data_IF_007878130777
#
_entry.id   IF_007878130777
#
_cell.length_a   1.000
_cell.length_b   1.000
_cell.length_c   1.000
_cell.angle_alpha   90.00
_cell.angle_beta   90.00
_cell.angle_gamma   90.00
#
_symmetry.space_group_name_H-M   'P 1'
#
loop_
_entity.id
_entity.type
_entity.pdbx_description
1 polymer ?
#
# COMPACT_ATOMS: atom_id res chain seq x y z
N UNK A 1 10.06 29.03 0.02
CA UNK A 1 9.68 27.61 0.70
C UNK A 1 9.99 26.37 -0.24
N UNK A 2 10.93 25.72 0.32
CA UNK A 2 11.90 24.28 -0.05
C UNK A 2 10.49 23.38 -0.30
N UNK A 3 10.12 23.10 -1.76
CA UNK A 3 9.15 21.92 -1.66
C UNK A 3 9.52 20.59 -1.25
N UNK A 4 11.45 20.43 -1.17
CA UNK A 4 11.46 18.72 -0.81
C UNK A 4 11.79 18.72 0.24
N UNK A 5 10.64 19.72 1.21
CA UNK A 5 10.99 19.20 2.80
C UNK A 5 9.35 18.89 3.47
N UNK A 6 8.75 18.75 2.50
CA UNK A 6 7.20 18.35 2.67
C UNK A 6 7.75 16.83 3.64
N UNK A 7 7.23 17.23 5.06
CA UNK A 7 6.88 16.24 5.90
C UNK A 7 5.54 16.08 6.03
N UNK A 8 5.54 14.93 6.39
CA UNK A 8 4.18 14.32 6.28
C UNK A 8 2.37 14.98 6.59
N UNK A 9 1.62 14.91 6.69
CA UNK A 9 0.60 15.53 6.58
C UNK A 9 0.57 15.98 8.12
N UNK A 10 1.18 15.31 9.20
CA UNK A 10 0.67 15.72 10.42
C UNK A 10 2.06 16.92 10.81
N UNK A 11 2.70 16.72 9.88
CA UNK A 11 3.68 17.93 10.16
C UNK A 11 3.46 19.45 9.22
N UNK A 12 2.80 18.76 8.03
CA UNK A 12 1.91 20.16 7.66
C UNK A 12 1.21 20.71 8.52
N UNK A 13 0.09 20.05 8.72
CA UNK A 13 -0.66 20.50 9.83
C UNK A 13 -0.30 20.94 11.34
N UNK A 14 1.09 20.84 11.71
CA UNK A 14 1.61 21.53 12.69
C UNK A 14 2.27 22.84 11.96
N UNK A 15 2.72 23.06 11.24
CA UNK A 15 3.14 23.96 10.36
C UNK A 15 2.45 25.08 9.66
N UNK A 16 1.09 24.52 9.37
CA UNK A 16 -0.01 25.39 9.58
C UNK A 16 -0.54 25.92 10.28
N UNK A 17 -0.60 25.37 11.41
CA UNK A 17 -1.06 25.44 13.06
C UNK A 17 -0.23 27.21 13.33
N UNK A 18 1.13 26.80 13.19
CA UNK A 18 1.97 27.86 13.48
C UNK A 18 1.75 29.25 12.59
N UNK A 19 2.11 28.80 11.59
CA UNK A 19 1.70 29.66 10.29
C UNK A 19 0.23 30.48 10.58
N UNK A 20 -0.68 30.10 11.14
CA UNK A 20 -2.03 30.76 11.60
C UNK A 20 -1.94 31.70 12.22
N UNK A 21 -1.20 31.09 13.65
CA UNK A 21 -1.20 31.74 14.97
C UNK A 21 0.03 33.00 14.58
N UNK A 22 1.03 33.08 13.63
CA UNK A 22 1.77 33.87 13.04
C UNK A 22 1.17 35.16 12.42
N UNK A 23 0.31 35.04 11.23
CA UNK A 23 -0.91 35.56 10.91
C UNK A 23 -1.83 36.48 11.53
N UNK A 24 -2.18 36.03 12.79
CA UNK A 24 -2.86 36.37 13.81
C UNK A 24 -2.20 37.60 14.68
N UNK A 25 -1.16 36.80 14.92
CA UNK A 25 -0.03 37.89 15.57
C UNK A 25 0.19 39.36 15.01
N UNK A 26 0.83 39.04 13.18
CA UNK A 26 0.82 40.08 12.36
C UNK A 26 -0.60 41.26 12.61
N UNK A 27 -1.72 40.53 11.85
CA UNK A 27 -2.85 41.04 12.04
C UNK A 27 -3.47 41.99 13.05
N UNK A 28 -2.97 41.70 14.38
CA UNK A 28 -2.96 42.26 15.57
C UNK A 28 -2.48 43.55 15.39
N UNK A 29 -1.32 43.56 15.36
CA UNK A 29 -0.35 44.72 14.89
C UNK A 29 -0.49 46.17 14.05
N UNK A 30 -1.19 45.02 12.88
CA UNK A 30 -1.31 46.28 11.25
C UNK A 30 -2.29 47.01 12.07
N UNK A 31 -1.73 48.44 11.63
CA UNK A 31 -2.74 49.59 11.13
C UNK A 31 -3.29 49.80 10.31
N UNK A 32 -3.21 49.77 9.27
CA UNK A 32 -3.31 50.07 7.79
C UNK A 32 -4.48 48.73 6.99
N UNK A 33 -5.51 49.53 6.41
CA UNK A 33 -6.54 48.57 5.88
C UNK A 33 -6.47 47.48 4.95
N UNK A 34 -5.94 48.01 4.28
CA UNK A 34 -5.32 47.28 3.33
C UNK A 34 -4.24 46.70 3.55
N UNK A 35 -2.93 46.23 4.80
CA UNK A 35 -2.78 45.37 5.40
C UNK A 35 -3.28 44.22 6.15
N UNK A 36 -4.64 44.73 6.65
CA UNK A 36 -5.40 44.40 7.44
C UNK A 36 -6.15 42.93 6.74
N UNK A 37 -6.72 43.50 5.74
CA UNK A 37 -7.79 42.98 4.51
C UNK A 37 -6.69 41.53 4.00
N UNK A 38 -5.63 41.77 3.59
CA UNK A 38 -4.84 40.98 3.05
C UNK A 38 -4.32 39.64 3.86
N UNK A 39 -3.61 39.90 5.61
CA UNK A 39 -3.72 39.40 6.18
C UNK A 39 -4.85 38.16 6.75
N UNK A 40 -5.76 39.01 6.92
CA UNK A 40 -7.18 37.91 6.98
C UNK A 40 -7.40 36.88 5.67
N UNK A 41 -7.33 37.29 4.79
CA UNK A 41 -7.25 36.57 3.14
C UNK A 41 -6.33 35.55 3.84
N UNK A 42 -5.16 35.75 3.87
CA UNK A 42 -3.99 34.59 4.37
C UNK A 42 -4.37 33.58 5.28
N UNK A 43 -4.97 34.20 6.55
CA UNK A 43 -5.81 33.60 7.51
C UNK A 43 -7.08 32.51 7.01
N UNK A 44 -7.55 33.61 6.24
CA UNK A 44 -8.86 32.20 6.15
C UNK A 44 -8.01 31.20 4.45
N UNK A 45 -7.41 31.54 3.53
CA UNK A 45 -6.75 30.47 3.16
C UNK A 45 -6.11 29.44 3.81
N UNK A 46 -5.12 29.96 4.83
CA UNK A 46 -4.96 28.76 5.67
C UNK A 46 -5.63 28.15 6.76
N UNK A 47 -7.05 28.80 7.19
CA UNK A 47 -8.02 27.64 7.68
C UNK A 47 -8.74 26.71 6.52
N UNK A 48 -9.09 26.96 5.72
CA UNK A 48 -9.43 26.22 4.71
C UNK A 48 -8.58 25.19 4.17
N UNK A 49 -7.07 25.16 3.80
CA UNK A 49 -6.39 23.76 4.20
C UNK A 49 -6.35 23.14 5.61
N UNK A 50 -6.80 24.00 6.63
CA UNK A 50 -6.51 22.99 7.56
C UNK A 50 -7.62 22.28 7.99
N UNK A 51 -8.95 22.82 7.52
CA UNK A 51 -10.07 22.15 7.34
C UNK A 51 -10.11 20.70 6.41
N UNK A 52 -9.33 20.82 5.13
CA UNK A 52 -9.39 20.06 4.39
C UNK A 52 -8.38 18.59 5.02
N UNK A 53 -7.38 19.19 5.64
CA UNK A 53 -6.54 18.14 5.75
C UNK A 53 -6.94 17.43 7.20
N UNK A 54 -7.72 18.09 8.20
CA UNK A 54 -8.47 17.74 9.14
C UNK A 54 -10.38 16.40 8.39
N UNK A 55 -10.40 16.86 7.28
CA UNK A 55 -11.71 16.45 7.00
C UNK A 55 -11.09 14.93 6.53
N UNK A 56 -9.78 14.71 5.57
CA UNK A 56 -9.11 13.29 5.14
C UNK A 56 -8.81 12.71 6.82
N UNK A 57 -8.28 13.47 7.87
CA UNK A 57 -8.25 12.82 8.98
C UNK A 57 -9.08 11.93 9.42
N UNK A 58 -10.68 12.40 9.34
CA UNK A 58 -11.70 12.04 9.81
C UNK A 58 -12.41 10.62 8.89
N UNK A 59 -11.79 10.61 7.55
CA UNK A 59 -12.59 9.62 6.85
C UNK A 59 -12.39 7.98 6.92
N UNK A 60 -13.73 7.29 7.45
CA UNK A 60 -13.33 6.15 7.44
C UNK A 60 -12.47 5.00 6.68
N UNK A 61 -11.72 4.43 7.02
CA UNK A 61 -10.69 3.26 6.40
C UNK A 61 -11.87 2.27 5.20
N UNK A 62 -12.19 2.43 4.45
CA UNK A 62 -13.09 1.89 3.29
C UNK A 62 -12.20 0.88 2.78
N UNK A 63 -11.99 -0.39 3.48
CA UNK A 63 -11.50 -1.81 2.93
C UNK A 63 -12.14 -2.19 1.71
N UNK A 64 -11.81 -1.52 0.39
CA UNK A 64 -11.99 -2.74 -0.35
C UNK A 64 -11.31 -4.07 -0.48
N UNK A 65 -12.71 -4.87 0.07
CA UNK A 65 -11.53 -6.67 -0.07
C UNK A 65 -11.49 -5.98 -2.69
N UNK A 66 -9.90 -6.46 -2.25
CA UNK A 66 -9.67 -6.26 -3.69
C UNK A 66 -10.43 -7.59 -4.09
N UNK A 67 -11.53 -7.33 -4.69
CA UNK A 67 -12.08 -8.37 -5.48
C UNK A 67 -11.64 -9.02 -6.92
N UNK A 68 -10.69 -8.38 -7.10
CA UNK A 68 -9.28 -8.15 -8.30
C UNK A 68 -8.42 -8.89 -8.34
N UNK A 69 -7.79 -9.32 -7.47
CA UNK A 69 -6.32 -10.08 -7.05
C UNK A 69 -6.38 -10.97 -8.42
N UNK A 70 -5.11 -11.20 -8.63
CA UNK A 70 -4.85 -12.51 -9.59
C UNK A 70 -4.97 -13.25 -8.97
N UNK A 71 -4.62 -14.75 -9.14
CA UNK A 71 -3.86 -16.01 -8.61
C UNK A 71 -2.75 -16.03 -7.74
N UNK A 72 -1.70 -15.48 -8.46
CA UNK A 72 -0.35 -15.38 -7.86
C UNK A 72 -0.41 -14.55 -6.89
N UNK A 73 -1.26 -13.22 -6.74
CA UNK A 73 -1.79 -12.20 -6.05
C UNK A 73 -2.29 -13.04 -4.58
N UNK A 74 -3.17 -13.50 -4.61
CA UNK A 74 -4.01 -14.00 -3.70
C UNK A 74 -3.33 -15.32 -3.03
N UNK A 75 -2.28 -15.96 -3.76
CA UNK A 75 -1.20 -16.99 -3.30
C UNK A 75 -0.16 -16.23 -2.05
N UNK A 76 0.20 -15.40 -3.07
CA UNK A 76 1.53 -14.38 -2.03
C UNK A 76 0.63 -14.15 -0.88
N UNK A 77 -0.17 -13.44 -0.75
CA UNK A 77 -1.08 -12.58 0.50
C UNK A 77 -1.41 -13.85 1.26
N UNK A 78 -2.24 -14.92 1.01
CA UNK A 78 -2.12 -16.01 1.68
C UNK A 78 -0.88 -16.44 2.84
N UNK A 79 0.25 -16.45 1.62
CA UNK A 79 1.09 -17.29 2.93
C UNK A 79 1.69 -16.11 3.54
N UNK A 80 1.54 -14.65 2.87
CA UNK A 80 1.82 -13.38 4.49
C UNK A 80 1.19 -13.48 5.36
N UNK A 81 -0.11 -13.79 4.96
CA UNK A 81 -1.19 -13.98 6.36
C UNK A 81 -0.95 -15.19 7.16
N UNK A 82 -0.36 -16.31 6.51
CA UNK A 82 0.17 -17.59 7.44
C UNK A 82 1.23 -17.10 8.16
N UNK A 83 2.67 -16.54 7.73
CA UNK A 83 3.19 -16.17 8.27
C UNK A 83 3.28 -15.11 9.34
N UNK A 84 2.45 -13.88 9.26
CA UNK A 84 1.86 -12.66 10.11
C UNK A 84 0.63 -13.33 11.04
N UNK A 85 0.33 -14.72 10.83
CA UNK A 85 -0.92 -15.33 11.75
C UNK A 85 -0.26 -14.57 13.30
N UNK A 86 -1.34 -14.63 13.77
CA UNK A 86 -1.16 -14.72 15.42
C UNK A 86 0.12 -13.01 16.17
N UNK A 87 0.08 -11.94 15.04
CA UNK A 87 1.35 -11.10 15.35
C UNK A 87 0.70 -9.37 14.90
N UNK A 88 0.98 -8.72 15.46
CA UNK A 88 0.51 -6.99 14.84
C UNK A 88 1.57 -6.86 13.89
N UNK A 89 1.31 -7.10 12.51
CA UNK A 89 1.89 -7.24 11.44
C UNK A 89 1.52 -6.22 10.56
N UNK A 90 2.38 -5.89 9.78
CA UNK A 90 2.40 -4.68 8.49
C UNK A 90 3.08 -5.37 7.39
N UNK A 91 2.56 -4.71 6.47
CA UNK A 91 3.21 -5.39 5.05
C UNK A 91 3.74 -4.49 3.86
N UNK A 92 4.97 -4.91 3.27
CA UNK A 92 5.70 -3.99 2.43
C UNK A 92 5.64 -4.28 1.34
N UNK A 93 4.85 -4.15 -0.23
CA UNK A 93 4.99 -4.95 -1.28
C UNK A 93 6.20 -4.34 -1.76
N UNK A 94 6.76 -5.04 -2.33
CA UNK A 94 8.26 -4.72 -3.02
C UNK A 94 8.46 -5.47 -4.56
N UNK A 95 8.68 -4.53 -5.84
CA UNK A 95 8.96 -5.19 -7.12
C UNK A 95 10.73 -5.44 -7.12
N UNK A 96 11.30 -5.29 -6.09
CA UNK A 96 12.88 -5.25 -5.97
C UNK A 96 13.09 -5.68 -4.65
N UNK A 97 12.56 -7.20 -4.93
CA UNK A 97 12.91 -7.79 -3.46
C UNK A 97 14.11 -8.10 -3.36
N UNK A 98 15.06 -9.00 -4.42
CA UNK A 98 16.03 -8.91 -4.33
C UNK A 98 17.45 -8.22 -3.84
N UNK A 99 17.41 -6.79 -3.99
CA UNK A 99 17.85 -5.18 -4.33
C UNK A 99 17.24 -4.99 -2.83
N UNK A 100 16.37 -4.84 -2.21
CA UNK A 100 15.71 -4.64 -0.99
C UNK A 100 16.38 -5.48 0.01
N UNK A 101 16.36 -7.21 -0.08
CA UNK A 101 17.00 -7.80 0.88
C UNK A 101 18.85 -7.42 0.99
N UNK A 102 19.23 -7.63 -0.25
CA UNK A 102 20.67 -7.36 0.07
C UNK A 102 20.92 -6.38 0.68
N UNK A 103 20.19 -4.64 0.37
CA UNK A 103 20.48 -3.58 1.27
C UNK A 103 20.34 -3.60 2.44
N UNK A 104 19.07 -4.82 2.98
CA UNK A 104 18.53 -4.47 4.56
C UNK A 104 17.58 -3.03 4.69
N UNK A 105 17.43 -2.35 3.12
CA UNK A 105 17.34 -0.98 3.37
C UNK A 105 15.59 -0.51 2.78
N UNK A 106 14.73 -0.14 3.01
CA UNK A 106 13.66 0.93 2.27
C UNK A 106 13.59 1.89 2.49
N UNK A 107 14.18 2.31 0.83
CA UNK A 107 14.66 3.76 0.63
C UNK A 107 13.14 4.41 0.43
N UNK A 108 13.00 5.37 0.65
CA UNK A 108 11.67 6.72 -0.22
C UNK A 108 12.59 6.81 -1.28
N UNK A 109 11.06 6.79 -2.20
CA UNK A 109 11.89 7.46 -4.02
C UNK A 109 11.74 8.52 -3.56
N UNK A 110 13.03 9.15 -4.49
CA UNK A 110 13.47 10.44 -5.26
C UNK A 110 12.46 11.30 -5.88
N UNK A 111 11.31 10.63 -6.29
CA UNK A 111 10.91 11.17 -7.24
C UNK A 111 9.03 10.73 -7.13
N UNK A 112 8.88 11.21 -5.66
CA UNK A 112 7.31 11.08 -5.06
C UNK A 112 6.84 11.29 -3.78
N UNK A 113 5.94 11.35 -3.47
CA UNK A 113 6.19 11.86 -2.11
C UNK A 113 7.21 10.43 -1.38
N UNK A 114 7.69 11.30 -0.57
CA UNK A 114 8.94 10.91 -0.11
C UNK A 114 8.91 9.97 1.29
N UNK A 115 7.94 9.08 1.17
CA UNK A 115 7.86 7.92 2.38
C UNK A 115 7.64 6.79 1.85
N UNK A 116 8.03 5.88 2.55
CA UNK A 116 7.92 4.19 2.84
C UNK A 116 6.32 4.00 2.95
N UNK A 117 5.87 2.98 2.65
CA UNK A 117 4.23 3.31 2.55
C UNK A 117 4.35 1.41 3.19
N UNK A 118 2.88 1.47 4.01
CA UNK A 118 2.94 0.09 4.45
C UNK A 118 1.47 -0.06 4.76
N UNK A 119 0.80 -1.43 4.89
CA UNK A 119 -0.35 -1.70 4.61
C UNK A 119 -0.94 -2.76 5.70
N UNK A 120 -1.79 -3.14 6.31
CA UNK A 120 -2.52 -3.97 6.91
C UNK A 120 -2.48 -4.95 6.26
N UNK A 121 -3.45 -4.96 4.82
CA UNK A 121 -3.50 -5.39 4.15
C UNK A 121 -2.50 -6.58 3.44
N UNK A 122 -2.71 -8.11 3.93
CA UNK A 122 -1.82 -8.62 2.45
C UNK A 122 -1.79 -8.64 0.94
N UNK A 123 -3.06 -8.86 0.44
CA UNK A 123 -3.55 -8.93 -0.14
C UNK A 123 -3.04 -6.81 -1.11
N UNK A 124 -3.34 -6.18 -0.46
CA UNK A 124 -2.71 -4.98 -0.85
C UNK A 124 -1.03 -5.15 -1.32
N UNK A 125 -0.56 -5.21 -0.62
CA UNK A 125 0.92 -5.59 -0.30
C UNK A 125 1.00 -6.44 -1.63
N UNK A 126 0.75 -7.65 -1.68
CA UNK A 126 0.78 -8.79 -3.02
C UNK A 126 0.32 -8.05 -4.29
N UNK A 127 -0.82 -7.44 -4.67
CA UNK A 127 -1.08 -6.85 -5.44
C UNK A 127 0.04 -5.32 -6.12
N UNK A 128 0.57 -4.76 -5.16
CA UNK A 128 1.53 -3.98 -5.79
C UNK A 128 3.11 -4.93 -5.92
N UNK A 129 3.23 -5.54 -5.27
CA UNK A 129 4.53 -6.39 -5.16
C UNK A 129 4.74 -7.18 -6.92
N UNK A 130 3.29 -7.55 -7.36
CA UNK A 130 3.01 -8.54 -8.57
C UNK A 130 3.03 -7.52 -9.47
N UNK A 131 2.58 -5.94 -9.25
CA UNK A 131 2.44 -4.51 -10.62
C UNK A 131 3.51 -5.43 -11.15
N UNK A 132 2.94 -5.95 -12.71
CA UNK A 132 3.91 -6.13 -13.91
C UNK A 132 4.74 -5.13 -14.64
N UNK A 133 5.55 -5.20 -15.09
CA UNK A 133 6.64 -4.21 -15.54
C UNK A 133 6.91 -4.36 -16.72
N UNK A 134 8.08 -3.35 -17.27
CA UNK A 134 8.61 -3.93 -18.89
C UNK A 134 9.77 -4.78 -18.41
N UNK A 135 9.64 -5.88 -19.02
CA UNK A 135 11.11 -6.83 -19.04
C UNK A 135 12.57 -6.15 -18.65
N UNK A 136 12.82 -4.41 -19.06
CA UNK A 136 13.92 -4.12 -19.03
C UNK A 136 14.50 -3.49 -17.22
N UNK A 137 13.04 -3.94 -16.47
CA UNK A 137 13.34 -2.94 -14.93
C UNK A 137 13.16 -4.18 -14.25
N UNK A 138 13.64 -5.59 -15.11
CA UNK A 138 13.85 -6.79 -13.64
C UNK A 138 13.41 -6.99 -12.30
N UNK A 139 12.62 -6.89 -12.53
CA UNK A 139 11.42 -6.81 -11.19
C UNK A 139 11.35 -8.36 -10.65
N UNK A 140 11.34 -8.34 -9.51
CA UNK A 140 10.84 -9.70 -8.56
C UNK A 140 10.33 -8.81 -7.37
N UNK A 141 9.26 -9.68 -7.44
CA UNK A 141 8.15 -9.42 -7.11
C UNK A 141 8.08 -10.11 -4.94
N UNK A 142 7.94 -9.02 -4.09
CA UNK A 142 8.20 -10.42 -2.99
C UNK A 142 7.53 -8.77 -1.79
N UNK A 143 7.02 -9.59 -0.69
CA UNK A 143 6.06 -9.26 0.33
C UNK A 143 6.85 -9.51 1.51
N UNK A 144 7.08 -8.06 2.05
CA UNK A 144 7.94 -8.02 3.72
C UNK A 144 6.79 -8.30 4.28
N UNK A 145 6.81 -9.10 5.62
CA UNK A 145 6.35 -9.02 6.31
C UNK A 145 7.16 -8.44 7.83
N UNK A 146 6.45 -7.41 8.39
CA UNK A 146 6.90 -6.82 9.23
C UNK A 146 6.52 -6.63 10.64
N UNK A 147 7.21 -6.37 11.78
CA UNK A 147 6.60 -6.23 12.81
C UNK A 147 6.01 -4.64 13.35
N UNK A 148 5.27 -4.66 13.42
CA UNK A 148 4.71 -3.35 13.86
C UNK A 148 5.08 -2.80 14.60
N UNK A 149 4.87 -3.04 16.17
CA UNK A 149 5.28 -2.60 17.16
C UNK A 149 6.92 -2.52 17.16
N UNK A 150 7.42 -3.30 17.12
CA UNK A 150 9.09 -2.77 16.85
C UNK A 150 9.05 -1.84 15.93
N UNK A 151 8.37 -1.93 14.38
CA UNK A 151 8.51 -0.90 13.98
C UNK A 151 8.66 0.47 14.51
N UNK A 152 7.25 0.56 14.82
CA UNK A 152 7.00 2.00 15.26
C UNK A 152 7.44 2.47 16.66
N UNK A 153 8.29 1.54 17.55
CA UNK A 153 9.42 1.71 18.48
C UNK A 153 10.71 2.97 17.63
N UNK A 154 10.68 2.08 16.42
CA UNK A 154 12.29 2.48 16.08
C UNK A 154 11.44 3.98 14.77
N UNK A 155 10.61 4.04 14.47
CA UNK A 155 10.00 5.21 13.48
C UNK A 155 8.32 5.75 13.72
N UNK A 156 8.55 6.76 13.25
CA UNK A 156 7.12 7.47 13.60
C UNK A 156 6.50 6.91 12.11
N UNK A 157 5.37 5.88 12.67
CA UNK A 157 4.34 5.26 11.74
C UNK A 157 3.14 6.23 11.46
N UNK A 158 2.90 7.20 10.95
CA UNK A 158 2.01 8.09 10.46
C UNK A 158 0.84 7.33 9.71
N UNK A 159 -0.57 7.28 10.18
CA UNK A 159 -1.35 6.58 9.41
C UNK A 159 -1.54 7.66 8.18
N UNK A 160 -1.48 7.27 7.03
CA UNK A 160 -1.95 7.73 5.55
C UNK A 160 -3.20 7.86 5.05
N UNK A 161 -4.12 7.95 4.88
CA UNK A 161 -5.70 7.85 4.70
C UNK A 161 -6.03 8.71 3.17
N UNK A 162 -6.06 7.55 1.81
CA UNK A 162 -7.26 7.84 1.11
C UNK A 162 -7.03 8.49 0.46
N UNK A 163 -6.18 8.60 -1.11
CA UNK A 163 -7.06 9.65 -2.35
C UNK A 163 -8.10 9.31 -2.63
N UNK A 164 -9.43 9.99 -2.19
CA UNK A 164 -10.45 9.85 -2.88
C UNK A 164 -10.69 9.20 -4.31
N UNK A 165 -9.29 10.08 -5.31
CA UNK A 165 -9.67 9.55 -6.78
C UNK A 165 -8.51 7.92 -7.17
N UNK A 166 -8.00 7.51 -5.75
CA UNK A 166 -7.53 6.15 -6.45
C UNK A 166 -7.75 5.20 -5.52
N UNK A 167 -9.19 4.72 -6.09
CA UNK A 167 -9.51 3.71 -5.21
C UNK A 167 -8.55 2.03 -4.60
N UNK A 168 -7.34 2.42 -5.25
CA UNK A 168 -5.92 0.86 -5.14
C UNK A 168 -4.80 1.67 -4.74
N UNK A 169 -4.29 2.07 -3.30
CA UNK A 169 -3.56 2.61 -3.17
C UNK A 169 -3.10 1.98 -1.76
N UNK A 170 -1.63 1.64 -1.64
CA UNK A 170 -0.97 0.85 -0.60
C UNK A 170 -0.77 1.63 0.92
N UNK A 171 -1.22 2.71 1.20
CA UNK A 171 -1.16 3.93 1.82
C UNK A 171 -2.26 3.06 3.10
N UNK A 172 -1.80 2.70 4.20
CA UNK A 172 -2.39 2.65 5.61
C UNK A 172 -1.43 2.90 6.35
N UNK A 173 -0.44 3.29 6.37
CA UNK A 173 1.00 3.63 7.60
C UNK A 173 2.11 3.99 6.57
N UNK A 174 2.32 5.36 6.76
CA UNK A 174 3.70 5.81 5.87
C UNK A 174 4.83 5.98 6.67
N UNK A 175 5.87 5.93 6.76
CA UNK A 175 6.81 6.93 7.84
C UNK A 175 7.82 7.77 6.53
N UNK A 176 7.69 9.32 6.78
CA UNK A 176 7.80 10.20 6.11
C UNK A 176 9.34 10.57 5.94
N UNK A 177 10.18 10.60 5.11
CA UNK A 177 11.38 11.54 5.11
C UNK A 177 12.43 10.49 5.34
N UNK A 178 12.75 9.05 5.89
CA UNK A 178 13.45 8.28 6.57
C UNK A 178 13.62 6.72 5.32
N UNK A 179 15.05 6.57 5.59
CA UNK A 179 15.33 5.47 4.95
C UNK A 179 15.38 4.36 6.42
N UNK A 180 14.14 3.25 6.15
CA UNK A 180 13.83 2.00 6.55
C UNK A 180 15.06 0.85 6.99
N UNK A 181 15.34 0.68 8.23
CA UNK A 181 16.47 -0.84 7.74
C UNK A 181 15.35 -1.28 8.80
N UNK A 182 14.86 -2.54 7.57
CA UNK A 182 13.78 -3.53 8.31
C UNK A 182 14.26 -4.64 8.88
N UNK A 183 15.75 -4.89 8.78
CA UNK A 183 15.99 -6.57 8.99
C UNK A 183 15.54 -6.85 10.61
N UNK A 184 15.71 -5.96 11.65
CA UNK A 184 15.48 -6.38 12.86
C UNK A 184 14.04 -6.32 13.20
N UNK A 185 13.11 -6.04 12.20
CA UNK A 185 11.90 -6.03 11.97
C UNK A 185 11.18 -7.05 10.98
N UNK A 186 12.13 -7.49 10.52
CA UNK A 186 11.28 -8.46 9.48
C UNK A 186 10.81 -9.91 10.42
N UNK A 187 9.89 -10.43 9.98
CA UNK A 187 9.38 -11.65 10.81
C UNK A 187 9.35 -12.60 9.73
N UNK A 188 9.19 -12.19 8.46
CA UNK A 188 9.26 -13.32 7.04
C UNK A 188 8.87 -12.40 5.74
N UNK A 189 9.04 -13.08 4.72
CA UNK A 189 9.41 -12.77 3.53
C UNK A 189 8.66 -13.63 2.57
N UNK A 190 7.78 -13.27 1.37
CA UNK A 190 7.39 -14.57 0.76
C UNK A 190 7.92 -13.47 -0.66
N UNK A 191 8.40 -14.35 -1.58
CA UNK A 191 8.70 -14.14 -3.17
C UNK A 191 7.98 -14.84 -4.35
N UNK A 192 8.69 -14.55 -4.92
CA UNK A 192 7.38 -14.86 -6.24
C UNK A 192 8.33 -16.77 -6.41
N UNK A 193 9.31 -17.22 -5.69
CA UNK A 193 9.44 -18.40 -5.73
C UNK A 193 8.85 -18.98 -5.28
N UNK A 194 8.20 -18.75 -3.81
CA UNK A 194 7.25 -19.10 -3.04
C UNK A 194 5.74 -19.31 -3.42
N UNK A 195 5.38 -18.46 -4.54
CA UNK A 195 4.15 -18.27 -5.36
C UNK A 195 4.03 -19.79 -6.18
N UNK A 196 5.74 -19.45 -7.16
CA UNK A 196 5.73 -20.71 -8.24
C UNK A 196 5.71 -21.84 -7.74
N UNK A 197 6.06 -22.48 -6.06
CA UNK A 197 6.06 -23.57 -5.95
C UNK A 197 4.67 -24.00 -5.73
N UNK A 198 3.26 -23.31 -5.55
CA UNK A 198 2.40 -23.42 -5.68
C UNK A 198 1.27 -23.20 -7.01
N UNK A 199 1.85 -22.67 -7.73
CA UNK A 199 1.25 -22.19 -8.99
C UNK A 199 1.81 -22.37 -10.64
N UNK A 200 3.17 -22.47 -10.16
CA UNK A 200 4.09 -22.38 -11.56
C UNK A 200 4.34 -21.53 -11.76
N UNK A 201 5.41 -21.56 -12.66
CA UNK A 201 6.28 -20.44 -13.00
C UNK A 201 5.20 -19.22 -13.67
N UNK A 202 4.91 -18.03 -13.60
CA UNK A 202 4.48 -17.05 -14.43
C UNK A 202 3.95 -17.20 -15.72
N UNK A 203 2.96 -17.25 -16.46
CA UNK A 203 2.87 -17.38 -17.98
C UNK A 203 3.47 -16.15 -18.68
N UNK A 204 3.06 -15.12 -17.83
CA UNK A 204 3.61 -13.88 -18.09
C UNK A 204 4.66 -12.78 -17.20
N UNK A 205 5.90 -13.41 -16.70
CA UNK A 205 6.56 -12.65 -16.32
C UNK A 205 6.32 -11.00 -16.41
N UNK A 206 6.05 -10.21 -17.38
CA UNK A 206 6.39 -9.11 -17.92
C UNK A 206 5.17 -8.24 -18.43
N UNK A 207 5.26 -7.22 -18.75
CA UNK A 207 3.71 -6.48 -19.61
C UNK A 207 4.34 -7.35 -20.89
N UNK A 208 3.47 -7.89 -22.20
CA UNK A 208 3.75 -7.98 -23.15
C UNK A 208 4.35 -6.47 -23.84
N UNK A 209 4.74 -6.62 -24.99
CA UNK A 209 5.69 -5.44 -26.05
C UNK A 209 4.62 -4.66 -26.17
N UNK A 210 4.93 -3.36 -26.28
CA UNK A 210 4.36 -2.21 -26.24
C UNK A 210 2.64 -2.46 -25.44
N UNK A 211 2.54 -2.82 -24.00
CA UNK A 211 1.01 -3.04 -23.89
C UNK A 211 0.58 -1.40 -23.24
N UNK A 212 1.91 -0.53 -23.02
CA UNK A 212 1.26 0.81 -22.66
C UNK A 212 0.40 0.97 -23.99
N UNK A 213 1.05 0.93 -25.23
CA UNK A 213 0.51 1.82 -26.43
C UNK A 213 -1.05 0.97 -26.96
N UNK A 214 -0.87 0.08 -26.34
CA UNK A 214 -2.74 -0.70 -26.69
C UNK A 214 -3.55 -0.22 -26.41
N UNK A 215 -4.65 -0.23 -27.41
CA UNK A 215 -5.93 0.18 -27.09
C UNK A 215 -6.47 0.03 -25.71
N UNK A 216 -7.07 0.80 -25.17
CA UNK A 216 -7.54 0.51 -23.94
C UNK A 216 -8.39 -0.80 -23.42
N UNK A 217 -9.39 -0.95 -24.39
CA UNK A 217 -10.54 -1.89 -25.00
C UNK A 217 -9.31 -3.71 -24.49
N UNK A 218 -8.05 -3.74 -25.53
CA UNK A 218 -7.57 -4.51 -25.14
C UNK A 218 -6.84 -4.79 -23.77
N UNK A 219 -6.32 -3.53 -23.42
CA UNK A 219 -5.52 -3.81 -21.82
C UNK A 219 -6.23 -4.05 -21.27
N UNK A 220 -7.72 -4.04 -21.08
CA UNK A 220 -8.84 -4.72 -20.28
C UNK A 220 -9.06 -5.76 -20.16
N UNK A 221 -9.15 -6.32 -21.49
CA UNK A 221 -9.56 -7.82 -21.85
C UNK A 221 -8.07 -8.81 -21.42
N UNK A 222 -7.00 -8.13 -21.48
CA UNK A 222 -5.46 -8.77 -20.51
C UNK A 222 -5.92 -8.66 -19.76
N UNK A 223 -6.42 -8.00 -18.72
CA UNK A 223 -6.25 -8.05 -17.44
C UNK A 223 -7.63 -9.00 -16.71
N UNK A 224 -8.78 -8.62 -17.51
CA UNK A 224 -9.72 -9.13 -17.00
C UNK A 224 -9.35 -11.11 -17.22
N UNK A 225 -8.73 -11.60 -18.51
CA UNK A 225 -8.41 -13.15 -18.52
C UNK A 225 -7.55 -13.07 -17.17
N UNK A 226 -6.71 -12.49 -16.95
CA UNK A 226 -5.60 -12.41 -15.59
C UNK A 226 -6.46 -13.16 -14.25
N UNK A 227 -7.52 -12.09 -14.32
CA UNK A 227 -8.55 -12.18 -13.21
C UNK A 227 -9.58 -12.97 -12.87
N UNK A 228 -10.18 -13.63 -14.41
CA UNK A 228 -10.52 -14.83 -14.38
C UNK A 228 -10.25 -16.15 -14.49
N UNK A 229 -8.96 -16.08 -14.50
CA UNK A 229 -8.05 -17.46 -13.92
C UNK A 229 -7.78 -17.48 -12.61
N UNK A 230 -8.13 -16.45 -11.66
CA UNK A 230 -8.19 -15.95 -10.41
C UNK A 230 -9.27 -16.55 -9.66
N UNK A 231 -10.45 -16.21 -10.50
CA UNK A 231 -12.05 -16.93 -9.70
C UNK A 231 -12.38 -18.55 -10.50
N UNK A 232 -11.11 -18.86 -11.35
CA UNK A 232 -11.22 -20.29 -11.59
C UNK A 232 -10.58 -20.86 -10.68
N UNK A 233 -9.45 -20.49 -10.38
CA UNK A 233 -8.72 -21.63 -9.39
C UNK A 233 -9.26 -21.61 -8.09
N UNK A 234 -9.79 -20.38 -7.41
CA UNK A 234 -10.83 -20.60 -6.43
C UNK A 234 -11.70 -21.27 -6.40
N UNK A 235 -13.04 -21.13 -7.09
CA UNK A 235 -13.77 -22.34 -7.94
C UNK A 235 -13.48 -23.35 -7.61
N UNK A 236 -12.10 -24.04 -8.35
CA UNK A 236 -11.39 -25.11 -7.84
C UNK A 236 -11.01 -25.76 -7.15
N UNK A 237 -10.59 -25.14 -5.90
CA UNK A 237 -9.90 -25.09 -4.83
C UNK A 237 -11.07 -24.99 -3.43
N UNK A 238 -11.86 -24.65 -4.01
CA UNK A 238 -13.38 -24.64 -3.28
C UNK A 238 -13.87 -26.11 -3.58
N UNK A 239 -14.44 -26.25 -4.44
CA UNK A 239 -15.12 -27.32 -5.03
C UNK A 239 -14.21 -28.54 -4.47
N UNK A 240 -13.00 -28.65 -4.64
CA UNK A 240 -12.15 -29.42 -4.14
C UNK A 240 -12.45 -29.91 -2.48
N UNK A 241 -12.18 -28.97 -1.31
CA UNK A 241 -12.39 -28.88 0.00
C UNK A 241 -13.87 -29.40 0.05
N UNK A 242 -14.98 -28.94 -0.75
CA UNK A 242 -16.17 -29.23 -0.52
C UNK A 242 -16.45 -30.89 -0.62
N UNK A 243 -15.45 -31.29 -2.01
CA UNK A 243 -15.40 -32.91 -2.22
C UNK A 243 -15.07 -33.70 -0.92
N UNK A 244 -13.76 -33.15 -0.11
CA UNK A 244 -13.13 -33.73 0.61
C UNK A 244 -14.20 -33.51 2.15
N UNK A 245 -14.44 -32.97 2.63
CA UNK A 245 -15.42 -32.70 3.86
C UNK A 245 -16.39 -33.95 3.04
N UNK A 246 -17.16 -33.56 1.96
CA UNK A 246 -18.06 -34.51 1.50
C UNK A 246 -17.87 -36.10 1.60
N UNK A 247 -16.86 -36.57 1.18
CA UNK A 247 -15.56 -37.77 1.68
C UNK A 247 -15.37 -38.60 2.85
N UNK A 248 -14.79 -37.06 3.72
CA UNK A 248 -14.72 -37.38 5.23
C UNK A 248 -16.31 -37.53 6.25
N UNK A 249 -17.08 -36.96 6.01
CA UNK A 249 -18.52 -37.23 6.30
C UNK A 249 -18.75 -38.61 6.26
N UNK A 250 -19.04 -39.26 4.58
CA UNK A 250 -19.25 -40.77 4.38
C UNK A 250 -18.27 -41.68 5.01
N UNK A 251 -17.27 -41.51 4.91
CA UNK A 251 -16.33 -42.31 5.68
C UNK A 251 -16.84 -42.71 7.16
N UNK A 252 -16.88 -40.83 7.85
CA UNK A 252 -17.72 -41.56 9.34
C UNK A 252 -18.49 -42.12 9.42
N UNK A 253 -19.70 -42.24 7.98
CA UNK A 253 -21.37 -42.42 9.12
C UNK A 253 -20.80 -43.91 8.27
N UNK A 254 -20.02 -44.18 7.74
CA UNK A 254 -19.89 -46.01 7.44
C UNK A 254 -18.98 -47.09 8.70
N UNK A 255 -18.45 -45.91 9.60
CA UNK A 255 -17.81 -46.17 10.79
C UNK A 255 -18.76 -46.44 11.59
N UNK A 256 -19.72 -46.53 11.63
CA UNK A 256 -20.63 -45.94 12.83
C UNK A 256 -21.83 -47.32 12.32
#
# INVERSE_FOLDING_TARGET
MNIHELKGPAVIHEQLIKARAELEAKLRSASGSSERKFLADQIATVELVLQEVSKERNRPAMYRELDELTDRERVMARIAKSIGRGRDVVYHGTRALPEVMRAGKLVPPNLAEFAVFFTRSAELAAYFACLRGEKKERRSAGVLILDKSSLRQSYRLEPNRYDPLDGRNEREEAVWGRTISFRRHLLGVVSEANVSEVLGPPEWPYLPPGFVRWPEAKRRKFNERQLASGREFVAKGRAAVRDLIVSERFLKSKMK
#
